data_IF_251866624514
#
_entry.id   IF_251866624514
#
_cell.length_a   1.000
_cell.length_b   1.000
_cell.length_c   1.000
_cell.angle_alpha   90.00
_cell.angle_beta   90.00
_cell.angle_gamma   90.00
#
_symmetry.space_group_name_H-M   'P 1'
#
loop_
_entity.id
_entity.type
_entity.pdbx_description
1 polymer ?
#
# COMPACT_ATOMS: atom_id res chain seq x y z
N UNK A 1 -5.40 -16.00 11.81
CA UNK A 1 -5.38 -16.03 10.20
C UNK A 1 -5.77 -14.48 9.93
N UNK A 2 -4.78 -13.96 8.98
CA UNK A 2 -4.96 -12.70 7.94
C UNK A 2 -6.14 -12.61 7.43
N UNK A 3 -7.25 -11.54 7.68
CA UNK A 3 -7.86 -11.25 6.68
C UNK A 3 -7.06 -10.12 5.85
N UNK A 4 -8.09 -11.03 4.07
CA UNK A 4 -7.20 -10.73 2.90
C UNK A 4 -8.38 -10.72 1.83
N UNK A 5 -8.11 -9.42 1.13
CA UNK A 5 -8.57 -9.24 0.15
C UNK A 5 -7.71 -8.57 -1.18
N UNK A 6 -8.43 -9.40 -2.17
CA UNK A 6 -7.39 -9.17 -3.51
C UNK A 6 -8.78 -8.27 -4.90
N UNK A 7 -8.03 -7.78 -4.70
CA UNK A 7 -8.39 -6.44 -6.05
C UNK A 7 -9.17 -6.92 -6.97
N UNK A 8 -8.68 -8.39 -7.39
CA UNK A 8 -8.44 -9.04 -9.31
C UNK A 8 -9.78 -9.37 -8.93
N UNK A 9 -10.44 -9.73 -7.73
CA UNK A 9 -12.12 -10.52 -7.47
C UNK A 9 -12.73 -9.49 -7.69
N UNK A 10 -13.00 -8.16 -7.86
CA UNK A 10 -13.43 -6.96 -8.22
C UNK A 10 -13.75 -5.94 -9.20
N UNK A 11 -14.03 -6.61 -10.41
CA UNK A 11 -14.12 -6.17 -11.59
C UNK A 11 -14.92 -5.35 -11.83
N UNK A 12 -16.01 -5.65 -10.69
CA UNK A 12 -17.59 -4.90 -11.43
C UNK A 12 -17.68 -3.88 -10.24
N UNK A 13 -16.77 -3.57 -9.36
CA UNK A 13 -17.20 -2.32 -8.17
C UNK A 13 -16.01 -0.91 -9.27
N UNK A 14 -17.28 -0.07 -9.76
CA UNK A 14 -16.36 0.97 -10.19
C UNK A 14 -15.55 1.49 -9.05
N UNK A 15 -14.44 2.36 -9.72
CA UNK A 15 -14.09 3.15 -8.64
C UNK A 15 -12.66 4.35 -9.84
N UNK A 16 -13.56 4.85 -10.64
CA UNK A 16 -12.96 5.98 -11.02
C UNK A 16 -12.03 6.67 -10.42
N UNK A 17 -10.77 6.94 -11.23
CA UNK A 17 -9.33 7.64 -10.66
C UNK A 17 -9.23 8.32 -11.62
N UNK A 18 -8.17 9.46 -11.30
CA UNK A 18 -7.50 10.53 -11.81
C UNK A 18 -8.57 12.03 -12.30
N UNK A 19 -9.67 11.97 -11.50
CA UNK A 19 -10.66 12.38 -11.85
C UNK A 19 -10.65 14.22 -11.43
N UNK A 20 -9.37 14.43 -11.00
CA UNK A 20 -8.44 15.98 -10.87
C UNK A 20 -8.39 16.56 -12.57
N UNK A 21 -7.66 15.14 -13.39
CA UNK A 21 -7.29 15.81 -14.97
C UNK A 21 -8.44 15.12 -15.51
N UNK A 22 -9.29 16.24 -15.95
CA UNK A 22 -10.23 15.58 -17.00
C UNK A 22 -9.30 14.87 -18.12
N UNK A 23 -8.44 15.01 -18.98
CA UNK A 23 -7.65 14.28 -20.48
C UNK A 23 -7.28 12.95 -19.87
N UNK A 24 -7.16 12.51 -18.60
CA UNK A 24 -6.35 11.55 -17.89
C UNK A 24 -7.98 10.33 -16.68
N UNK A 25 -8.92 11.57 -16.88
CA UNK A 25 -9.79 10.96 -16.06
C UNK A 25 -10.13 9.35 -16.45
N UNK A 26 -10.04 8.28 -15.33
CA UNK A 26 -10.15 6.79 -16.01
C UNK A 26 -11.91 6.72 -15.41
N UNK A 27 -12.62 6.77 -16.23
CA UNK A 27 -14.21 6.76 -15.94
C UNK A 27 -14.73 5.12 -15.90
N UNK A 28 -13.46 4.52 -16.38
CA UNK A 28 -13.74 3.33 -16.98
C UNK A 28 -13.11 2.32 -15.56
N UNK A 29 -12.32 2.48 -14.60
CA UNK A 29 -11.57 1.98 -13.57
C UNK A 29 -12.62 1.26 -12.37
N UNK A 30 -11.90 0.11 -12.01
CA UNK A 30 -12.81 -0.11 -11.01
C UNK A 30 -11.52 -0.81 -9.97
N UNK A 31 -12.11 -1.34 -8.86
CA UNK A 31 -11.18 -1.70 -7.72
C UNK A 31 -10.16 -3.02 -8.35
N UNK A 32 -10.53 -3.63 -9.27
CA UNK A 32 -9.54 -4.43 -9.80
C UNK A 32 -8.10 -3.46 -10.76
N UNK A 33 -8.69 -2.28 -11.20
CA UNK A 33 -7.59 -1.91 -11.97
C UNK A 33 -6.57 -0.76 -11.00
N UNK A 34 -7.69 -0.37 -10.19
CA UNK A 34 -7.03 0.87 -8.94
C UNK A 34 -7.09 0.73 -7.63
N UNK A 35 -7.12 -0.33 -7.01
CA UNK A 35 -8.04 -0.55 -5.82
C UNK A 35 -7.20 -1.20 -5.29
N UNK A 36 -5.98 -1.13 -4.96
CA UNK A 36 -4.66 -1.68 -4.45
C UNK A 36 -4.70 -0.89 -3.10
N UNK A 37 -4.49 0.29 -2.98
CA UNK A 37 -4.58 1.66 -2.08
C UNK A 37 -6.02 0.74 -0.92
N UNK A 38 -7.20 1.36 -1.29
CA UNK A 38 -8.19 0.28 -0.60
C UNK A 38 -8.17 -0.93 0.28
N UNK A 39 -7.55 -1.79 -0.73
CA UNK A 39 -7.55 -3.41 -0.23
C UNK A 39 -6.20 -3.52 0.74
N UNK A 40 -5.52 -2.63 0.51
CA UNK A 40 -4.32 -2.70 1.80
C UNK A 40 -4.68 -2.07 2.71
N UNK A 41 -5.55 -0.37 2.70
CA UNK A 41 -5.62 -0.05 4.16
C UNK A 41 -6.95 -0.68 4.47
N UNK A 42 -7.86 -2.13 4.03
CA UNK A 42 -8.78 -2.57 4.46
C UNK A 42 -8.34 -3.27 5.55
N UNK A 43 -7.08 -4.58 4.84
CA UNK A 43 -6.09 -5.60 5.34
C UNK A 43 -5.80 -4.97 6.54
N UNK A 44 -4.54 -4.11 6.36
CA UNK A 44 -4.00 -3.63 7.94
C UNK A 44 -4.87 -2.62 9.00
N UNK A 45 -6.06 -2.22 8.70
CA UNK A 45 -7.13 -1.96 9.80
C UNK A 45 -7.74 -2.97 10.25
N UNK A 46 -8.31 -3.96 9.50
CA UNK A 46 -9.10 -5.54 9.96
C UNK A 46 -8.08 -6.31 10.99
N UNK A 47 -6.75 -6.49 10.12
CA UNK A 47 -6.05 -7.35 10.87
C UNK A 47 -5.26 -6.68 12.48
N UNK A 48 -5.32 -5.71 11.93
CA UNK A 48 -4.45 -4.81 13.35
C UNK A 48 -5.65 -4.32 14.74
N UNK A 49 -6.60 -3.91 14.33
CA UNK A 49 -7.76 -3.94 15.30
C UNK A 49 -8.90 -4.60 15.39
N UNK A 50 -8.64 -6.17 14.86
CA UNK A 50 -10.05 -6.90 14.64
C UNK A 50 -11.34 -6.30 14.34
N UNK A 51 -11.36 -5.43 13.98
CA UNK A 51 -12.72 -4.79 13.74
C UNK A 51 -12.58 -4.25 11.69
N UNK A 52 -13.99 -5.10 11.34
CA UNK A 52 -14.04 -5.39 10.09
C UNK A 52 -13.87 -3.54 9.58
N UNK A 53 -12.90 -3.67 8.76
CA UNK A 53 -13.34 -2.05 7.51
C UNK A 53 -13.48 -3.18 5.94
N UNK A 54 -14.53 -3.33 5.74
CA UNK A 54 -15.07 -3.47 4.68
C UNK A 54 -14.43 -3.03 3.07
N UNK A 55 -14.29 -3.80 1.98
CA UNK A 55 -13.69 -2.81 0.51
C UNK A 55 -14.44 -1.68 0.36
N UNK A 56 -16.13 -1.61 0.51
CA UNK A 56 -17.05 -1.03 0.10
C UNK A 56 -16.68 0.66 1.37
N UNK A 57 -16.91 0.36 2.51
CA UNK A 57 -16.65 1.43 3.39
C UNK A 57 -15.63 2.03 3.03
N UNK A 58 -14.01 1.73 2.42
CA UNK A 58 -13.08 1.92 2.50
C UNK A 58 -12.80 2.92 1.21
N UNK A 59 -13.77 2.19 0.10
CA UNK A 59 -13.96 2.84 -1.40
C UNK A 59 -14.79 3.96 -1.03
N UNK A 60 -16.05 4.18 0.06
CA UNK A 60 -16.69 5.28 0.45
C UNK A 60 -16.05 6.36 0.63
N UNK A 61 -15.24 5.66 1.94
CA UNK A 61 -14.20 7.40 2.35
C UNK A 61 -13.28 7.66 1.65
N UNK A 62 -13.02 6.88 0.42
CA UNK A 62 -11.85 7.04 -0.72
C UNK A 62 -12.31 8.22 -1.48
N UNK A 63 -13.61 8.01 -1.94
CA UNK A 63 -14.19 8.61 -2.73
C UNK A 63 -14.66 10.14 -2.29
N UNK A 64 -14.99 9.97 -0.47
CA UNK A 64 -15.45 11.32 0.87
C UNK A 64 -14.64 12.46 0.56
N UNK A 65 -13.02 11.56 0.60
CA UNK A 65 -12.04 12.56 0.80
C UNK A 65 -10.92 12.88 -0.41
N UNK A 66 -11.34 12.66 -1.26
CA UNK A 66 -11.07 12.50 -3.07
C UNK A 66 -9.73 12.43 -2.53
N UNK A 67 -9.25 10.83 -2.53
CA UNK A 67 -8.53 10.21 -2.54
C UNK A 67 -7.99 9.51 -3.80
N UNK A 68 -9.31 9.61 -4.44
CA UNK A 68 -9.31 8.51 -5.75
C UNK A 68 -8.69 9.71 -6.90
N UNK A 69 -8.81 11.04 -6.76
CA UNK A 69 -8.10 12.25 -7.51
C UNK A 69 -6.65 11.67 -8.35
N UNK A 70 -6.23 11.08 -7.50
CA UNK A 70 -4.80 10.43 -7.93
C UNK A 70 -4.79 9.42 -9.06
N UNK A 71 -4.10 8.55 -9.88
CA UNK A 71 -4.07 7.34 -10.03
C UNK A 71 -4.05 6.48 -8.79
N UNK A 72 -5.11 5.36 -8.83
CA UNK A 72 -5.18 4.85 -7.93
C UNK A 72 -6.08 5.12 -6.66
N UNK A 73 -5.54 5.07 -5.58
CA UNK A 73 -5.65 5.67 -4.35
C UNK A 73 -3.94 6.58 -3.40
N UNK A 74 -4.45 7.52 -3.38
CA UNK A 74 -4.08 8.86 -2.42
C UNK A 74 -3.56 8.21 -1.49
N UNK A 75 -2.66 7.98 -0.73
CA UNK A 75 -2.36 7.29 0.62
C UNK A 75 -2.18 8.32 1.42
N UNK A 76 -1.77 9.54 1.14
CA UNK A 76 -1.30 10.52 1.71
C UNK A 76 -2.88 11.51 2.01
N UNK A 77 -3.85 11.17 1.41
CA UNK A 77 -5.18 11.91 1.88
C UNK A 77 -6.47 11.06 2.32
N UNK A 78 -6.13 9.31 2.02
CA UNK A 78 -6.64 8.45 2.44
C UNK A 78 -6.05 8.18 4.46
N UNK A 79 -4.87 7.43 4.50
CA UNK A 79 -4.31 7.43 6.09
C UNK A 79 -4.71 8.06 6.77
N UNK A 80 -4.72 9.04 6.82
CA UNK A 80 -5.22 10.12 7.89
C UNK A 80 -6.87 10.03 8.09
N UNK A 81 -7.10 9.87 7.96
CA UNK A 81 -9.08 9.74 7.73
C UNK A 81 -9.18 8.24 8.39
N UNK A 82 -8.66 7.51 7.87
CA UNK A 82 -8.35 6.29 8.08
C UNK A 82 -8.23 6.10 9.99
N UNK A 83 -6.83 6.48 9.78
CA UNK A 83 -6.54 6.18 11.03
C UNK A 83 -7.37 6.87 12.11
N UNK A 84 -7.95 8.32 12.07
CA UNK A 84 -9.23 8.85 12.89
C UNK A 84 -10.66 8.21 13.16
N UNK A 85 -10.59 7.51 11.57
CA UNK A 85 -11.96 5.83 11.47
C UNK A 85 -11.73 5.75 12.75
N UNK A 86 -10.51 5.05 13.27
CA UNK A 86 -10.13 3.04 13.96
C UNK A 86 -9.91 4.19 15.15
N UNK A 87 -9.47 5.57 15.23
CA UNK A 87 -8.78 5.69 16.53
C UNK A 87 -6.91 5.37 16.80
N UNK A 88 -6.34 5.19 15.62
CA UNK A 88 -5.34 5.12 15.33
C UNK A 88 -4.04 6.19 15.34
N UNK A 89 -3.30 5.53 15.95
CA UNK A 89 -1.70 6.53 15.58
C UNK A 89 -1.42 6.13 14.21
N UNK A 90 -0.76 6.91 13.43
CA UNK A 90 -0.67 7.25 11.89
C UNK A 90 0.75 7.68 11.71
N UNK A 91 1.70 7.07 11.34
CA UNK A 91 3.29 7.75 10.55
C UNK A 91 3.31 7.49 9.71
N UNK A 92 3.61 8.75 9.19
CA UNK A 92 4.00 8.35 7.58
C UNK A 92 5.82 8.82 7.15
N UNK A 93 6.19 7.93 6.46
CA UNK A 93 7.65 7.86 6.55
C UNK A 93 8.37 7.12 5.22
N UNK A 94 9.52 6.96 4.96
CA UNK A 94 10.21 6.84 3.48
C UNK A 94 11.24 5.94 4.47
N UNK A 95 11.58 5.49 5.93
CA UNK A 95 12.51 4.90 6.66
C UNK A 95 11.85 3.16 6.69
N UNK A 96 13.04 2.82 6.29
CA UNK A 96 12.43 0.92 6.46
C UNK A 96 12.94 0.58 8.10
N UNK A 97 14.07 1.71 8.93
CA UNK A 97 14.20 0.79 10.18
C UNK A 97 12.43 1.58 11.42
N UNK A 98 12.41 2.56 10.68
CA UNK A 98 10.92 3.35 11.32
C UNK A 98 9.96 2.11 11.29
N UNK A 99 9.98 1.45 9.79
CA UNK A 99 9.20 0.46 9.75
C UNK A 99 9.27 -1.04 10.89
N UNK A 100 10.60 -1.46 10.31
CA UNK A 100 11.14 -2.37 11.24
C UNK A 100 11.06 -2.20 13.10
N UNK A 101 10.86 -0.94 13.39
CA UNK A 101 10.91 -0.71 14.71
C UNK A 101 9.37 -0.72 14.86
N UNK A 102 8.19 0.06 14.06
CA UNK A 102 7.11 -0.35 14.27
C UNK A 102 6.14 -1.59 14.68
N UNK A 103 6.56 -2.28 13.58
CA UNK A 103 6.31 -3.94 13.65
C UNK A 103 6.53 -4.75 14.38
N UNK A 104 7.85 -4.29 14.80
CA UNK A 104 8.25 -5.02 16.12
C UNK A 104 7.33 -4.59 17.54
N UNK A 105 6.66 -3.52 17.56
CA UNK A 105 5.99 -3.18 18.43
C UNK A 105 4.06 -3.81 18.29
N UNK A 106 4.00 -4.43 17.00
CA UNK A 106 3.27 -4.87 16.69
C UNK A 106 1.86 -4.15 16.12
N UNK A 107 2.89 -3.43 15.46
CA UNK A 107 2.24 -1.83 14.59
C UNK A 107 1.89 -2.73 13.37
N UNK A 108 1.21 -1.87 12.22
CA UNK A 108 1.00 -2.70 10.35
C UNK A 108 1.18 -1.55 9.75
N UNK A 109 1.40 -1.68 8.36
CA UNK A 109 2.16 -0.61 7.35
C UNK A 109 0.97 -0.84 6.31
N UNK A 110 0.85 0.21 5.51
CA UNK A 110 0.57 0.04 3.96
C UNK A 110 2.10 0.47 3.54
N UNK A 111 2.44 -0.29 2.31
CA UNK A 111 3.55 0.23 1.37
C UNK A 111 3.53 0.36 0.16
N UNK A 112 4.18 1.43 -0.20
CA UNK A 112 3.76 1.86 -1.32
C UNK A 112 5.66 1.60 -2.31
N UNK A 113 5.35 0.53 -3.22
CA UNK A 113 6.45 -0.31 -4.07
C UNK A 113 5.74 0.66 -5.55
N UNK A 114 7.23 1.02 -6.16
CA UNK A 114 7.95 1.61 -7.09
C UNK A 114 7.53 1.31 -8.15
N UNK A 115 7.40 -0.34 -8.35
CA UNK A 115 7.31 -1.29 -9.68
C UNK A 115 8.83 -1.17 -9.88
N UNK A 116 8.81 -1.57 -11.36
CA UNK A 116 10.22 -1.65 -12.47
C UNK A 116 10.73 -0.35 -12.58
N UNK A 117 12.20 -0.23 -12.50
CA UNK A 117 13.67 0.80 -12.44
C UNK A 117 14.18 0.46 -13.40
N UNK A 118 14.10 0.68 -15.12
CA UNK A 118 14.99 0.37 -15.70
C UNK A 118 16.35 1.06 -16.18
N UNK A 119 16.34 2.40 -15.26
CA UNK A 119 17.03 3.24 -15.06
C UNK A 119 17.99 2.31 -14.03
N UNK A 120 17.72 1.70 -12.85
CA UNK A 120 18.59 0.65 -12.16
C UNK A 120 18.84 -0.59 -12.70
N UNK A 121 17.97 -0.91 -13.01
CA UNK A 121 17.76 -2.39 -13.71
C UNK A 121 17.01 -3.28 -12.69
N UNK A 122 16.29 -2.45 -11.73
CA UNK A 122 15.52 -3.75 -10.65
C UNK A 122 13.90 -3.71 -11.66
N UNK A 123 13.45 -5.23 -11.77
CA UNK A 123 12.17 -5.66 -11.65
C UNK A 123 11.63 -5.26 -10.47
N UNK A 124 10.46 -4.69 -10.28
CA UNK A 124 9.73 -4.63 -8.98
C UNK A 124 8.96 -5.85 -8.57
N UNK A 125 8.94 -6.48 -7.44
CA UNK A 125 8.45 -7.68 -6.49
C UNK A 125 6.67 -7.91 -6.60
N UNK A 126 6.37 -6.84 -6.05
CA UNK A 126 4.89 -6.71 -6.14
C UNK A 126 4.36 -5.95 -7.40
N UNK A 127 4.79 -5.58 -8.25
CA UNK A 127 4.31 -5.04 -9.30
C UNK A 127 5.10 -4.75 -10.26
N UNK A 128 4.98 -4.27 -11.73
CA UNK A 128 5.99 -3.63 -12.26
C UNK A 128 5.48 -2.11 -12.38
N UNK A 129 4.87 -1.59 -11.57
CA UNK A 129 3.85 0.18 -11.63
C UNK A 129 3.96 0.01 -9.81
N UNK A 130 3.59 1.14 -9.85
CA UNK A 130 3.16 1.94 -8.61
C UNK A 130 2.10 0.98 -8.24
N UNK A 131 2.30 0.62 -6.82
CA UNK A 131 1.61 -0.83 -6.17
C UNK A 131 1.52 -0.60 -4.78
N UNK A 132 0.09 -0.68 -4.37
CA UNK A 132 0.54 -0.66 -2.62
C UNK A 132 0.04 -2.29 -2.20
N UNK A 133 0.85 -2.80 -0.85
CA UNK A 133 1.08 -3.84 -0.69
C UNK A 133 0.50 -3.42 1.23
N UNK A 134 -0.09 -4.80 2.18
CA UNK A 134 -0.24 -4.14 3.25
C UNK A 134 0.92 -5.11 4.20
N UNK A 135 1.69 -4.32 5.00
CA UNK A 135 2.75 -5.34 5.74
C UNK A 135 2.10 -5.25 7.39
N UNK A 136 2.02 -6.78 7.83
CA UNK A 136 1.15 -7.20 9.06
C UNK A 136 1.74 -7.37 9.69
N UNK A 137 2.66 -7.87 9.97
CA UNK A 137 3.69 -8.68 10.69
C UNK A 137 5.60 -8.84 10.25
N UNK A 138 6.03 -8.97 11.26
CA UNK A 138 7.47 -8.74 11.02
C UNK A 138 7.77 -10.51 11.63
N UNK A 139 8.50 -11.68 11.71
CA UNK A 139 8.96 -12.52 12.09
C UNK A 139 10.23 -12.12 12.99
N UNK A 140 10.12 -13.22 14.07
CA UNK A 140 11.00 -13.39 15.34
C UNK A 140 12.80 -12.88 14.96
N UNK A 141 13.09 -13.28 13.37
CA UNK A 141 14.38 -12.66 13.16
C UNK A 141 14.49 -11.37 13.13
N UNK A 142 13.46 -10.21 12.99
CA UNK A 142 13.76 -8.89 12.54
C UNK A 142 13.76 -8.76 11.48
N UNK A 143 14.04 -9.22 10.57
CA UNK A 143 14.05 -8.65 9.34
C UNK A 143 13.48 -9.86 8.11
N UNK A 144 12.37 -10.62 8.02
CA UNK A 144 11.42 -11.54 7.90
C UNK A 144 10.14 -10.52 7.78
N UNK A 145 9.37 -10.06 6.82
CA UNK A 145 8.00 -9.21 6.44
C UNK A 145 7.11 -10.33 6.15
N UNK A 146 5.73 -10.33 6.98
CA UNK A 146 5.27 -11.09 6.30
C UNK A 146 3.62 -9.89 5.61
N UNK A 147 3.76 -10.09 4.39
CA UNK A 147 2.80 -9.01 3.25
C UNK A 147 1.50 -9.41 2.93
N UNK A 148 0.90 -9.22 2.40
CA UNK A 148 -0.35 -9.20 2.07
C UNK A 148 -0.71 -8.55 0.36
N UNK A 149 -0.62 -9.38 -0.67
CA UNK A 149 -0.28 -8.25 -1.97
C UNK A 149 -2.20 -8.59 -2.58
N UNK A 150 -2.41 -7.11 -2.65
CA UNK A 150 -4.41 -7.20 -3.42
C UNK A 150 -3.69 -7.70 -4.85
N UNK A 151 -2.80 -7.38 -5.52
CA UNK A 151 -2.74 -7.83 -6.84
C UNK A 151 -2.13 -9.35 -6.98
N UNK A 152 -2.16 -10.52 -5.89
CA UNK A 152 -1.93 -11.83 -6.04
C UNK A 152 -2.30 -12.52 -6.93
N UNK A 153 -1.68 -12.80 -8.18
CA UNK A 153 -2.19 -13.77 -8.99
C UNK A 153 -1.12 -15.36 -9.19
N UNK A 154 -1.65 -16.36 -9.43
CA UNK A 154 -0.90 -17.61 -10.00
C UNK A 154 0.42 -17.36 -10.23
N UNK A 155 1.37 -17.52 -10.14
CA UNK A 155 3.01 -17.57 -10.84
C UNK A 155 3.32 -16.08 -10.61
N UNK A 156 3.18 -15.15 -10.06
CA UNK A 156 3.25 -13.80 -9.98
C UNK A 156 5.11 -13.85 -9.61
N UNK A 157 5.51 -14.52 -8.77
CA UNK A 157 6.36 -14.62 -8.20
C UNK A 157 7.42 -15.16 -8.55
N UNK A 158 6.91 -16.28 -9.76
CA UNK A 158 7.77 -17.35 -10.43
C UNK A 158 8.79 -16.28 -11.77
N UNK A 159 8.51 -14.88 -12.08
CA UNK A 159 8.85 -14.54 -13.14
C UNK A 159 10.05 -14.44 -13.22
N UNK A 160 11.42 -14.06 -14.11
CA UNK A 160 12.84 -13.98 -13.92
C UNK A 160 12.58 -12.33 -13.19
N UNK A 161 13.74 -12.13 -11.66
CA UNK A 161 13.87 -11.05 -10.91
C UNK A 161 13.18 -10.95 -10.07
N UNK A 162 12.00 -11.78 -9.92
CA UNK A 162 11.07 -12.14 -8.64
C UNK A 162 11.33 -13.61 -8.37
N UNK A 163 11.53 -14.58 -9.24
CA UNK A 163 11.97 -15.94 -8.18
C UNK A 163 13.32 -15.96 -7.05
N UNK A 164 12.63 -16.68 -6.43
CA UNK A 164 12.96 -17.19 -4.94
C UNK A 164 13.03 -15.65 -4.11
N UNK A 165 12.34 -14.58 -4.17
CA UNK A 165 12.82 -13.21 -3.66
C UNK A 165 11.45 -13.62 -2.38
N UNK A 166 10.53 -14.39 -2.48
CA UNK A 166 8.91 -14.06 -2.14
C UNK A 166 8.71 -15.95 -1.06
N UNK A 167 8.38 -16.29 -0.46
CA UNK A 167 8.00 -17.76 0.09
C UNK A 167 6.47 -17.06 0.40
N UNK A 168 5.88 -18.36 -0.50
CA UNK A 168 4.02 -18.02 -0.41
C UNK A 168 3.58 -19.26 0.58
N UNK A 169 2.83 -18.86 0.78
CA UNK A 169 1.47 -19.57 1.74
C UNK A 169 0.40 -18.88 1.82
N UNK A 170 -0.37 -19.83 0.99
CA UNK A 170 -1.41 -19.14 0.07
C UNK A 170 -1.44 -17.39 -0.34
N UNK A 171 -2.48 -16.93 0.88
CA UNK A 171 -2.14 -15.10 0.41
C UNK A 171 -0.89 -14.94 1.51
N UNK A 172 -0.40 -15.96 2.54
CA UNK A 172 0.30 -14.98 3.33
C UNK A 172 1.89 -15.22 2.46
N UNK A 173 2.55 -13.51 1.94
CA UNK A 173 3.65 -13.77 1.25
C UNK A 173 4.93 -13.28 2.61
N UNK A 174 6.28 -13.99 2.60
CA UNK A 174 7.21 -13.76 3.21
C UNK A 174 8.35 -13.15 2.19
N UNK A 175 8.94 -11.84 2.73
CA UNK A 175 10.15 -11.69 2.35
C UNK A 175 11.06 -11.05 3.20
N UNK A 176 12.40 -10.55 2.61
CA UNK A 176 13.00 -9.50 3.75
C UNK A 176 12.25 -7.99 3.41
N UNK A 177 12.54 -7.51 4.52
CA UNK A 177 12.73 -6.37 4.86
C UNK A 177 13.81 -5.50 4.23
N UNK A 178 14.77 -5.67 4.27
CA UNK A 178 15.67 -5.09 2.51
C UNK A 178 15.25 -5.21 0.97
N UNK A 179 14.65 -6.43 0.85
CA UNK A 179 13.97 -6.67 -0.53
C UNK A 179 12.44 -6.19 -0.99
N UNK A 180 11.81 -5.38 0.11
CA UNK A 180 10.48 -4.69 0.11
C UNK A 180 11.05 -3.44 0.43
N UNK A 181 12.30 -3.01 1.12
CA UNK A 181 13.10 -1.46 1.00
C UNK A 181 13.25 -1.25 -0.27
N UNK A 182 14.04 -2.27 -1.24
CA UNK A 182 14.10 -1.58 -2.43
C UNK A 182 13.29 -1.43 -3.32
N UNK A 183 12.06 -2.76 -3.50
CA UNK A 183 11.01 -2.92 -3.93
C UNK A 183 10.12 -1.40 -3.87
N UNK A 184 10.11 -0.65 -2.58
CA UNK A 184 9.44 0.88 -2.19
C UNK A 184 10.67 1.67 -2.53
N UNK A 185 11.61 1.68 -3.07
CA UNK A 185 13.01 2.72 -3.03
C UNK A 185 12.22 3.48 -3.79
N UNK A 186 12.14 5.17 -3.59
CA UNK A 186 12.04 6.27 -4.05
C UNK A 186 12.42 6.62 -5.35
N UNK A 187 11.87 7.16 -6.28
CA UNK A 187 12.24 7.38 -7.85
C UNK A 187 11.80 8.34 -8.30
N UNK A 188 12.54 9.53 -9.01
CA UNK A 188 12.46 10.83 -9.46
C UNK A 188 11.55 10.80 -10.34
N UNK A 189 10.89 11.78 -10.63
CA UNK A 189 9.65 11.86 -11.54
C UNK A 189 10.50 11.88 -13.02
N UNK A 190 11.59 12.15 -13.06
CA UNK A 190 11.91 12.31 -14.50
C UNK A 190 12.15 10.52 -15.10
N UNK A 191 12.58 10.02 -14.02
CA UNK A 191 12.20 8.62 -14.51
C UNK A 191 11.29 7.78 -14.59
N UNK A 192 10.02 8.31 -14.61
CA UNK A 192 8.48 7.76 -14.90
C UNK A 192 8.70 8.16 -16.39
N UNK A 193 8.06 6.82 -17.00
CA UNK A 193 7.49 7.05 -18.24
C UNK A 193 6.27 8.61 -18.31
N UNK A 194 6.11 9.27 -19.80
CA UNK A 194 5.52 9.65 -19.99
C UNK A 194 4.03 9.16 -20.08
N UNK A 195 3.16 10.05 -19.40
CA UNK A 195 1.48 9.07 -19.32
C UNK A 195 1.10 9.66 -18.24
N UNK A 196 -0.40 9.03 -17.64
CA UNK A 196 -1.33 9.58 -16.52
C UNK A 196 -0.20 10.00 -14.77
N UNK A 197 0.46 8.93 -15.01
CA UNK A 197 0.80 9.06 -13.45
C UNK A 197 1.80 10.74 -13.54
N UNK A 198 2.88 10.10 -14.26
CA UNK A 198 3.49 11.51 -14.96
C UNK A 198 2.94 13.07 -15.13
N UNK A 199 2.20 13.17 -15.65
CA UNK A 199 1.13 14.12 -15.59
C UNK A 199 0.39 14.70 -14.25
N UNK A 200 -0.55 13.53 -13.44
CA UNK A 200 -0.27 14.09 -12.10
C UNK A 200 0.32 14.02 -11.18
N UNK A 201 1.52 13.85 -11.63
CA UNK A 201 2.79 14.08 -10.44
C UNK A 201 3.20 15.99 -10.24
N UNK A 202 2.96 15.96 -11.76
CA UNK A 202 2.95 17.53 -12.27
C UNK A 202 1.83 18.37 -12.20
N UNK A 203 1.16 18.19 -12.26
CA UNK A 203 -0.35 18.73 -11.86
C UNK A 203 -0.19 18.63 -10.28
N UNK A 204 -0.50 17.43 -9.41
CA UNK A 204 -0.40 17.93 -8.02
C UNK A 204 0.85 18.47 -7.53
N UNK A 205 2.08 18.83 -8.25
CA UNK A 205 2.97 19.45 -7.82
C UNK A 205 3.90 18.26 -6.54
N UNK A 206 3.66 17.25 -6.96
CA UNK A 206 4.60 16.10 -6.01
C UNK A 206 5.89 15.74 -6.33
N UNK A 207 6.73 16.28 -5.72
CA UNK A 207 8.12 15.75 -6.25
C UNK A 207 8.61 14.26 -5.61
N UNK A 208 7.69 13.90 -3.97
CA UNK A 208 8.09 12.78 -3.67
C UNK A 208 6.67 12.48 -3.13
N UNK A 209 6.79 10.46 -2.45
CA UNK A 209 5.79 10.64 -1.94
C UNK A 209 6.13 9.31 -1.10
N UNK A 210 5.45 8.81 0.41
CA UNK A 210 5.42 8.04 1.19
C UNK A 210 5.88 6.68 0.60
N UNK A 211 6.91 6.57 1.95
CA UNK A 211 7.01 4.71 1.11
C UNK A 211 5.88 3.86 1.97
N UNK A 212 5.90 4.15 3.45
CA UNK A 212 5.19 3.72 5.04
C UNK A 212 4.54 4.73 5.45
N UNK A 213 3.27 4.01 5.40
CA UNK A 213 2.19 4.46 6.52
C UNK A 213 1.94 3.37 7.40
N UNK A 214 2.17 3.79 8.25
CA UNK A 214 2.56 3.00 9.72
C UNK A 214 1.11 3.28 10.54
N UNK A 215 0.75 1.98 11.21
CA UNK A 215 -0.75 2.45 11.63
C UNK A 215 -0.36 1.32 13.12
N UNK A 216 -0.77 2.33 14.29
CA UNK A 216 -1.15 1.30 15.35
C UNK A 216 -2.00 1.63 16.24
N UNK A 217 -2.54 1.08 17.00
CA UNK A 217 -3.41 0.93 18.48
C UNK A 217 -2.73 1.76 19.06
N UNK A 218 -3.32 3.07 19.45
CA UNK A 218 -3.39 4.07 19.97
C UNK A 218 -3.13 3.59 21.64
N UNK A 219 -2.00 3.76 22.22
CA UNK A 219 -1.05 3.37 23.63
C UNK A 219 -2.70 3.85 24.78
N UNK A 220 -3.25 3.11 25.21
CA UNK A 220 -4.13 3.32 26.40
C UNK A 220 -3.44 3.59 27.42
N UNK A 221 -3.83 5.11 27.81
CA UNK A 221 -3.07 6.27 28.46
C UNK A 221 -3.85 4.98 29.98
N UNK A 222 -2.85 4.55 30.09
CA UNK A 222 -3.21 3.65 32.12
C UNK A 222 -1.88 4.20 32.18
N UNK A 223 -1.61 4.95 33.14
CA UNK A 223 -0.60 5.03 34.31
C UNK A 223 -0.76 6.74 34.74
N UNK A 224 -2.01 7.39 34.97
CA UNK A 224 -1.55 8.21 36.18
C UNK A 224 -1.88 7.85 37.72
N UNK A 225 -0.84 7.10 38.03
CA UNK A 225 -1.00 6.99 39.55
C UNK A 225 -0.61 8.53 40.18
N UNK A 226 -2.27 8.35 40.87
CA UNK A 226 -2.61 9.46 42.08
C UNK A 226 -3.19 8.57 43.02
#
# INVERSE_FOLDING_TARGET
MYYYLNQTNYPHVAYPTLTDLPEWTRTDSTVRSAGCGLCSASMVVTNLTGREFSLIDCLELSLAVNANHSPGTDMDRLAPYVAERFDLDLVMTDDPELLRAHLKRGGMAVANVTGDRPEDGYVGLFSHGGHYVAVVAIEDDGETVVVLDPSQLPDKFHEEGREGKVIENGHILRTSLAILAEDCKYREMEHYPDGEFKAWMEYAKRDSHNRYYLFSMKEDGCAAEG
#
